data_IF_042512185814
#
_entry.id   IF_042512185814
#
_cell.length_a   1.000
_cell.length_b   1.000
_cell.length_c   1.000
_cell.angle_alpha   90.00
_cell.angle_beta   90.00
_cell.angle_gamma   90.00
#
_symmetry.space_group_name_H-M   'P 1'
#
loop_
_entity.id
_entity.type
_entity.pdbx_description
1 polymer ?
#
# COMPACT_ATOMS: atom_id res chain seq x y z
N UNK A 1 -21.59 33.12 -50.13
CA UNK A 1 -21.72 34.16 -50.08
C UNK A 1 -20.76 35.41 -50.01
N UNK A 2 -20.11 35.74 -50.84
CA UNK A 2 -19.21 37.31 -50.46
C UNK A 2 -20.14 38.45 -50.53
N UNK A 3 -19.88 39.13 -50.01
CA UNK A 3 -20.76 40.51 -49.54
C UNK A 3 -19.39 41.64 -49.69
N UNK A 4 -19.01 42.05 -50.62
CA UNK A 4 -17.99 43.30 -51.08
C UNK A 4 -19.38 44.53 -50.85
N UNK A 5 -18.77 45.57 -50.14
CA UNK A 5 -19.66 46.74 -49.88
C UNK A 5 -18.58 47.66 -50.29
N UNK A 6 -19.31 48.45 -51.32
CA UNK A 6 -18.59 49.78 -52.16
C UNK A 6 -17.60 50.73 -51.54
N UNK A 7 -16.66 50.62 -52.50
CA UNK A 7 -15.93 52.35 -52.02
C UNK A 7 -16.74 53.12 -52.83
N UNK A 8 -16.88 54.19 -52.55
CA UNK A 8 -17.39 55.52 -53.43
C UNK A 8 -16.16 56.34 -53.04
N UNK A 9 -15.27 56.47 -54.18
CA UNK A 9 -14.36 57.48 -54.93
C UNK A 9 -14.45 58.33 -54.73
N UNK A 10 -14.55 59.54 -53.76
CA UNK A 10 -14.77 61.53 -54.14
C UNK A 10 -13.26 61.77 -54.24
N UNK A 11 -13.24 62.25 -55.41
CA UNK A 11 -12.04 63.24 -56.40
C UNK A 11 -11.32 64.07 -55.65
N UNK A 12 -10.62 64.71 -55.19
CA UNK A 12 -9.48 65.24 -55.24
C UNK A 12 -9.79 66.72 -54.24
N UNK A 13 -9.09 66.69 -53.07
CA UNK A 13 -8.81 68.18 -52.33
C UNK A 13 -7.39 67.72 -52.32
N UNK A 14 -6.51 68.26 -53.24
CA UNK A 14 -4.68 68.41 -53.07
C UNK A 14 -4.77 68.59 -51.09
N UNK A 15 -3.83 67.49 -50.71
CA UNK A 15 -3.07 67.34 -49.45
C UNK A 15 -2.44 68.12 -49.46
N UNK A 16 -2.28 69.71 -49.47
CA UNK A 16 -1.49 70.66 -48.83
C UNK A 16 -0.35 69.79 -48.00
N UNK A 17 0.76 69.69 -48.39
CA UNK A 17 1.73 69.52 -47.00
C UNK A 17 1.90 70.66 -45.96
N UNK A 18 0.51 70.04 -44.76
CA UNK A 18 1.09 70.95 -43.60
C UNK A 18 2.21 71.21 -43.58
N UNK A 19 2.59 72.16 -43.30
CA UNK A 19 4.42 72.64 -42.76
C UNK A 19 4.61 71.93 -41.19
N UNK A 20 5.68 71.39 -41.28
CA UNK A 20 5.28 70.69 -39.83
C UNK A 20 5.43 71.59 -38.84
N UNK A 21 4.16 71.20 -38.12
CA UNK A 21 3.81 71.93 -36.74
C UNK A 21 5.47 71.85 -36.32
N UNK A 22 5.96 73.57 -36.46
CA UNK A 22 6.69 73.81 -34.93
C UNK A 22 6.40 73.96 -33.56
N UNK A 23 6.87 72.69 -33.21
CA UNK A 23 6.38 72.40 -31.49
C UNK A 23 7.21 73.15 -31.07
N UNK A 24 6.56 73.61 -30.38
CA UNK A 24 7.03 75.02 -29.58
C UNK A 24 8.52 74.31 -28.61
N UNK A 25 9.33 75.02 -28.37
CA UNK A 25 10.82 74.55 -27.74
C UNK A 25 10.52 74.65 -25.85
N UNK A 26 9.98 73.72 -25.50
CA UNK A 26 9.39 73.71 -24.39
C UNK A 26 10.41 73.43 -23.64
N UNK A 27 11.44 73.69 -22.40
CA UNK A 27 12.54 73.91 -21.58
C UNK A 27 12.24 72.59 -21.11
N UNK A 28 13.69 72.00 -21.08
CA UNK A 28 13.61 70.58 -20.52
C UNK A 28 12.96 69.92 -19.15
N UNK A 29 13.51 71.17 -18.31
CA UNK A 29 12.85 71.24 -17.13
C UNK A 29 11.07 70.85 -16.68
N UNK A 30 10.70 71.59 -17.58
CA UNK A 30 9.19 71.52 -17.65
C UNK A 30 8.97 69.84 -18.11
N UNK A 31 9.33 69.25 -19.08
CA UNK A 31 9.34 68.15 -19.94
C UNK A 31 9.94 67.09 -18.80
N UNK A 32 10.89 67.41 -18.34
CA UNK A 32 11.05 66.22 -17.05
C UNK A 32 9.92 66.78 -15.52
N UNK A 33 9.54 67.44 -15.34
CA UNK A 33 8.37 67.77 -14.45
C UNK A 33 7.37 67.51 -14.87
N UNK A 34 6.57 67.11 -16.21
CA UNK A 34 5.42 66.28 -16.71
C UNK A 34 5.66 65.14 -16.38
N UNK A 35 6.83 64.18 -16.67
CA UNK A 35 7.09 62.92 -17.29
C UNK A 35 6.88 62.53 -15.49
N UNK A 36 7.67 62.89 -14.70
CA UNK A 36 7.57 62.85 -13.29
C UNK A 36 6.41 62.74 -12.78
N UNK A 37 5.68 63.65 -13.05
CA UNK A 37 3.97 63.89 -12.61
C UNK A 37 3.07 62.97 -13.60
N UNK A 38 3.18 62.42 -14.43
CA UNK A 38 2.46 61.16 -15.31
C UNK A 38 2.98 59.92 -14.36
N UNK A 39 3.89 59.65 -14.09
CA UNK A 39 4.24 58.51 -13.52
C UNK A 39 4.25 58.01 -12.36
N UNK A 40 3.98 59.23 -11.50
CA UNK A 40 3.65 59.43 -10.04
C UNK A 40 2.26 59.12 -10.13
N UNK A 41 1.19 59.80 -11.16
CA UNK A 41 -0.22 59.85 -11.03
C UNK A 41 -0.59 58.17 -11.95
N UNK A 42 0.11 57.50 -12.93
CA UNK A 42 0.38 56.26 -13.19
C UNK A 42 0.61 55.25 -12.04
N UNK A 43 1.61 55.80 -10.87
CA UNK A 43 1.16 54.70 -10.19
C UNK A 43 0.26 54.68 -8.60
N UNK A 44 -0.28 55.81 -8.91
CA UNK A 44 -1.53 55.99 -7.60
C UNK A 44 -2.64 55.60 -8.18
N UNK A 45 -2.73 55.55 -9.66
CA UNK A 45 -3.81 55.03 -10.61
C UNK A 45 -3.85 53.37 -10.11
N UNK A 46 -2.96 52.57 -10.56
CA UNK A 46 -2.60 51.33 -9.82
C UNK A 46 -2.21 50.48 -9.02
N UNK A 47 -2.22 51.70 -7.47
CA UNK A 47 -2.23 51.10 -6.53
C UNK A 47 -3.48 51.30 -6.22
N UNK A 48 -4.51 52.06 -6.48
CA UNK A 48 -5.65 52.36 -5.87
C UNK A 48 -6.74 50.93 -6.26
N UNK A 49 -6.13 50.53 -8.16
CA UNK A 49 -6.73 49.54 -8.60
C UNK A 49 -6.62 48.16 -7.90
N UNK A 50 -5.06 47.92 -7.32
CA UNK A 50 -4.85 46.85 -6.79
C UNK A 50 -5.18 46.30 -4.98
N UNK A 51 -5.77 47.91 -4.64
CA UNK A 51 -6.32 48.12 -3.12
C UNK A 51 -7.71 48.07 -3.43
N UNK A 52 -8.17 48.27 -4.31
CA UNK A 52 -10.19 47.95 -4.61
C UNK A 52 -10.10 46.43 -4.76
N UNK A 53 -8.97 45.69 -6.04
CA UNK A 53 -8.97 44.29 -5.49
C UNK A 53 -8.80 43.58 -4.15
N UNK A 54 -8.22 43.79 -3.68
CA UNK A 54 -7.91 43.57 -2.42
C UNK A 54 -8.89 43.41 -1.27
N UNK A 55 -9.40 44.77 -1.68
CA UNK A 55 -10.63 44.57 -0.87
C UNK A 55 -12.19 44.24 -1.23
N UNK A 56 -12.25 44.25 -2.99
CA UNK A 56 -13.44 43.16 -3.07
C UNK A 56 -12.97 41.52 -3.34
N UNK A 57 -11.58 41.40 -2.75
CA UNK A 57 -11.32 39.75 -2.73
C UNK A 57 -11.61 39.23 -1.37
N UNK A 58 -12.68 40.03 -0.30
CA UNK A 58 -13.34 39.65 0.84
C UNK A 58 -14.50 38.36 0.39
N UNK A 59 -14.57 37.11 0.40
CA UNK A 59 -15.53 36.31 -0.09
C UNK A 59 -16.52 36.79 1.21
N UNK A 60 -17.87 36.17 0.52
CA UNK A 60 -18.73 36.47 1.52
C UNK A 60 -19.09 35.61 2.39
N UNK A 61 -19.29 35.06 3.78
CA UNK A 61 -19.39 34.33 4.97
C UNK A 61 -20.42 33.77 4.27
N UNK A 62 -20.10 32.75 3.08
CA UNK A 62 -21.27 31.71 2.50
C UNK A 62 -21.76 31.06 3.67
N UNK A 63 -22.99 30.82 4.61
CA UNK A 63 -23.75 30.60 5.87
C UNK A 63 -23.58 29.01 4.50
N UNK A 64 -23.31 28.25 5.10
CA UNK A 64 -23.43 26.27 4.58
C UNK A 64 -24.99 26.01 5.41
N UNK A 65 -26.10 25.55 4.98
CA UNK A 65 -27.23 24.56 5.47
C UNK A 65 -26.94 24.32 6.45
N UNK A 66 -27.54 24.09 7.42
CA UNK A 66 -26.82 23.08 8.89
C UNK A 66 -27.68 21.50 7.95
N UNK A 67 -27.93 20.88 7.25
CA UNK A 67 -28.05 19.90 6.67
C UNK A 67 -26.27 19.33 6.44
N UNK A 68 -26.17 20.50 5.36
CA UNK A 68 -24.81 19.91 4.73
C UNK A 68 -23.26 19.65 6.30
N UNK A 69 -24.20 20.34 7.60
CA UNK A 69 -23.13 20.73 8.97
C UNK A 69 -23.43 19.05 9.00
N UNK A 70 -25.01 19.00 9.14
CA UNK A 70 -24.96 17.37 9.77
C UNK A 70 -24.07 16.13 8.66
N UNK A 71 -24.50 16.44 7.70
CA UNK A 71 -23.88 15.67 6.54
C UNK A 71 -22.14 15.72 6.43
N UNK A 72 -21.77 16.39 6.64
CA UNK A 72 -20.03 16.94 6.92
C UNK A 72 -19.50 15.84 8.51
N UNK A 73 -20.14 16.35 9.36
CA UNK A 73 -20.33 15.85 10.23
C UNK A 73 -20.05 13.96 10.54
N UNK A 74 -20.75 13.72 10.35
CA UNK A 74 -21.10 12.26 10.00
C UNK A 74 -20.45 11.55 8.96
N UNK A 75 -19.94 12.39 7.90
CA UNK A 75 -19.10 11.89 7.18
C UNK A 75 -17.56 11.78 7.66
N UNK A 76 -17.01 12.61 7.95
CA UNK A 76 -15.73 13.07 8.91
C UNK A 76 -15.87 11.74 9.86
N UNK A 77 -16.95 11.61 10.75
CA UNK A 77 -17.20 10.51 12.00
C UNK A 77 -16.68 8.76 11.35
N UNK A 78 -17.16 8.81 10.29
CA UNK A 78 -17.18 7.37 9.39
C UNK A 78 -15.73 7.39 9.45
N UNK A 79 -15.22 8.50 8.69
CA UNK A 79 -13.72 8.40 8.01
C UNK A 79 -12.47 8.12 8.96
N UNK A 80 -13.33 8.69 10.58
CA UNK A 80 -12.43 8.72 11.75
C UNK A 80 -12.24 7.36 12.10
N UNK A 81 -13.40 6.75 12.02
CA UNK A 81 -13.46 4.90 12.26
C UNK A 81 -12.64 4.59 11.32
N UNK A 82 -13.44 4.72 9.80
CA UNK A 82 -12.41 3.68 9.10
C UNK A 82 -10.60 4.31 9.39
N UNK A 83 -10.04 5.47 9.68
CA UNK A 83 -8.73 5.38 9.05
C UNK A 83 -8.35 4.89 10.71
N UNK A 84 -8.78 4.85 12.32
CA UNK A 84 -8.56 3.83 13.15
C UNK A 84 -8.64 2.98 12.69
N UNK A 85 -9.73 1.65 12.39
CA UNK A 85 -9.59 0.28 11.67
C UNK A 85 -8.42 -0.01 10.65
N UNK A 86 -7.90 1.04 9.75
CA UNK A 86 -6.48 0.72 9.33
C UNK A 86 -5.62 0.80 9.77
N UNK A 87 -4.86 1.44 11.05
CA UNK A 87 -3.87 1.36 11.84
C UNK A 87 -3.78 0.39 12.25
N UNK A 88 -5.13 0.06 12.98
CA UNK A 88 -5.15 -1.55 13.89
C UNK A 88 -5.25 -2.86 12.69
N UNK A 89 -5.48 -2.48 11.52
CA UNK A 89 -5.30 -3.95 10.43
C UNK A 89 -3.93 -4.10 10.75
N UNK A 90 -3.98 -5.20 10.77
CA UNK A 90 -2.56 -6.18 10.75
C UNK A 90 -1.84 -5.96 9.35
N UNK A 91 -0.52 -5.15 8.97
CA UNK A 91 -0.11 -5.24 7.62
C UNK A 91 -0.50 -6.77 7.03
N UNK A 92 0.06 -6.42 5.77
CA UNK A 92 -0.04 -7.71 5.23
C UNK A 92 1.17 -7.87 5.54
N UNK A 93 1.38 -9.18 5.79
CA UNK A 93 3.21 -10.25 6.06
C UNK A 93 3.56 -10.24 5.30
N UNK A 94 4.75 -9.65 4.69
CA UNK A 94 5.68 -9.98 2.92
C UNK A 94 6.79 -11.17 3.65
N UNK A 95 6.25 -12.23 3.18
CA UNK A 95 7.01 -13.06 2.96
C UNK A 95 8.49 -13.18 2.72
N UNK A 96 9.59 -13.72 3.77
CA UNK A 96 10.95 -13.87 2.41
C UNK A 96 11.05 -14.96 1.51
N UNK A 97 11.35 -14.51 0.56
CA UNK A 97 10.68 -15.53 -1.05
C UNK A 97 12.26 -15.79 -0.82
N UNK A 98 13.36 -16.31 -0.14
CA UNK A 98 14.85 -16.63 0.40
C UNK A 98 14.51 -18.45 0.97
N UNK A 99 13.26 -18.43 1.94
CA UNK A 99 13.22 -19.73 2.15
C UNK A 99 11.51 -20.21 2.20
N UNK A 100 11.30 -21.42 1.52
CA UNK A 100 9.75 -21.93 1.44
C UNK A 100 9.57 -23.12 2.77
N UNK A 101 10.57 -23.61 3.49
CA UNK A 101 10.59 -24.23 3.98
C UNK A 101 10.83 -24.09 5.77
N UNK A 102 9.86 -24.19 7.07
CA UNK A 102 10.44 -24.46 8.24
C UNK A 102 10.43 -25.78 8.74
N UNK A 103 11.46 -26.17 9.85
CA UNK A 103 11.53 -26.91 10.75
C UNK A 103 11.29 -26.79 11.73
N UNK A 104 10.27 -26.81 12.64
CA UNK A 104 9.79 -26.41 13.93
C UNK A 104 9.54 -27.03 14.77
N UNK A 105 10.33 -27.30 16.33
CA UNK A 105 10.17 -28.79 17.21
C UNK A 105 9.86 -27.69 18.25
N UNK A 106 9.15 -28.25 19.29
CA UNK A 106 8.30 -27.88 20.14
C UNK A 106 9.49 -28.04 21.46
N UNK A 107 10.08 -26.82 22.49
CA UNK A 107 10.71 -26.84 23.58
C UNK A 107 10.13 -26.59 24.93
N UNK A 108 8.87 -26.17 24.91
CA UNK A 108 7.88 -26.33 26.18
C UNK A 108 6.74 -26.99 26.88
N UNK A 109 6.67 -27.49 27.57
CA UNK A 109 5.39 -28.37 28.34
C UNK A 109 4.39 -26.93 28.36
N UNK A 110 2.95 -27.50 27.62
CA UNK A 110 2.09 -26.73 27.43
C UNK A 110 1.42 -27.00 28.80
N UNK A 111 1.22 -26.03 30.17
CA UNK A 111 0.27 -25.56 30.64
C UNK A 111 -0.59 -24.85 31.01
N UNK A 112 -1.88 -24.60 31.31
CA UNK A 112 -2.37 -23.68 31.15
C UNK A 112 -2.20 -22.36 29.95
N UNK A 113 -1.91 -23.08 28.64
CA UNK A 113 -2.19 -21.95 27.52
C UNK A 113 -3.57 -21.43 27.20
N UNK A 114 -3.38 -20.68 26.40
CA UNK A 114 -4.62 -20.24 25.94
C UNK A 114 -5.35 -21.12 24.67
N UNK A 115 -6.80 -21.45 24.42
CA UNK A 115 -7.07 -21.92 23.44
C UNK A 115 -6.95 -22.08 22.08
N UNK A 116 -6.49 -21.16 22.08
CA UNK A 116 -5.95 -20.50 20.80
C UNK A 116 -4.26 -21.02 20.16
N UNK A 117 -3.37 -20.89 21.42
CA UNK A 117 -2.20 -21.45 21.15
C UNK A 117 -2.59 -23.36 21.10
N UNK A 118 -3.11 -23.64 21.65
CA UNK A 118 -3.42 -24.90 21.68
C UNK A 118 -3.76 -25.58 20.71
N UNK A 119 -4.69 -25.14 20.04
CA UNK A 119 -5.33 -25.52 18.53
C UNK A 119 -4.41 -25.48 17.62
N UNK A 120 -3.63 -24.37 17.35
CA UNK A 120 -2.10 -24.27 16.58
C UNK A 120 -1.49 -25.60 16.40
N UNK A 121 -0.86 -25.41 17.98
CA UNK A 121 -0.09 -26.56 18.14
C UNK A 121 -0.45 -28.21 17.73
N UNK A 122 -1.76 -28.14 18.14
CA UNK A 122 -2.86 -29.31 17.69
C UNK A 122 -2.32 -29.36 16.00
N UNK A 123 -3.20 -28.06 14.91
CA UNK A 123 -2.94 -28.05 13.61
C UNK A 123 -1.46 -28.20 13.04
N UNK A 124 -0.42 -28.03 13.73
CA UNK A 124 0.89 -28.26 13.38
C UNK A 124 1.36 -29.82 13.81
N UNK A 125 0.47 -30.04 14.45
CA UNK A 125 0.95 -32.01 15.24
C UNK A 125 1.69 -32.17 16.32
N UNK A 126 2.30 -31.09 16.96
CA UNK A 126 3.81 -31.42 17.83
C UNK A 126 3.03 -31.31 18.96
N UNK A 127 2.60 -32.75 18.93
CA UNK A 127 1.64 -32.60 20.71
C UNK A 127 2.78 -33.24 21.83
N UNK A 128 4.01 -34.01 21.02
CA UNK A 128 5.03 -34.09 22.54
C UNK A 128 6.36 -33.01 22.46
N UNK A 129 6.40 -33.37 23.48
CA UNK A 129 8.04 -32.66 23.85
C UNK A 129 9.18 -32.86 22.94
N UNK A 130 9.86 -32.01 22.41
CA UNK A 130 10.77 -32.25 21.76
C UNK A 130 10.55 -33.27 20.30
N UNK A 131 9.33 -32.89 19.78
CA UNK A 131 8.85 -33.22 18.95
C UNK A 131 8.45 -32.33 17.63
N UNK A 132 9.04 -32.84 16.34
CA UNK A 132 9.56 -31.64 15.36
C UNK A 132 8.54 -31.73 13.35
N UNK A 133 8.03 -30.74 13.12
CA UNK A 133 7.33 -31.18 11.67
C UNK A 133 7.97 -29.94 11.25
N UNK A 134 7.79 -30.12 9.25
CA UNK A 134 8.32 -29.44 8.26
C UNK A 134 6.72 -28.48 7.91
N UNK A 135 7.09 -27.21 8.10
CA UNK A 135 6.10 -26.63 7.39
C UNK A 135 5.84 -25.67 6.29
N UNK A 136 4.93 -25.87 5.53
CA UNK A 136 5.70 -24.76 4.18
C UNK A 136 5.34 -23.59 4.28
N UNK A 137 6.31 -22.37 4.68
CA UNK A 137 6.07 -21.19 5.02
C UNK A 137 4.92 -20.94 3.47
N UNK A 138 3.70 -19.90 4.52
CA UNK A 138 3.02 -19.04 3.65
C UNK A 138 2.65 -18.04 5.15
N UNK A 139 1.93 -16.96 4.06
CA UNK A 139 1.61 -15.52 5.28
C UNK A 139 0.85 -16.13 6.29
N UNK A 140 -0.25 -17.37 5.81
CA UNK A 140 -0.85 -17.86 7.04
C UNK A 140 -0.11 -18.14 7.80
N UNK A 141 0.80 -19.76 7.64
CA UNK A 141 1.85 -20.14 8.12
C UNK A 141 2.51 -19.65 9.46
N UNK A 142 3.34 -18.21 8.97
CA UNK A 142 4.19 -17.61 9.82
C UNK A 142 3.27 -16.65 10.82
N UNK A 143 2.01 -16.31 10.48
CA UNK A 143 1.18 -15.63 11.67
C UNK A 143 0.94 -16.84 12.82
N UNK A 144 0.65 -17.90 11.94
CA UNK A 144 0.50 -19.16 13.29
C UNK A 144 2.03 -19.78 14.15
N UNK A 145 3.30 -19.44 13.46
CA UNK A 145 4.07 -19.83 14.21
C UNK A 145 4.37 -18.54 15.28
N UNK A 146 4.05 -16.99 14.87
CA UNK A 146 3.87 -16.43 15.59
C UNK A 146 3.71 -16.28 16.93
N UNK A 147 1.98 -16.73 16.92
CA UNK A 147 1.06 -16.91 18.04
C UNK A 147 1.94 -18.48 19.10
N UNK A 148 2.93 -19.28 18.40
CA UNK A 148 3.54 -20.29 19.35
C UNK A 148 4.73 -20.28 19.41
N UNK A 149 5.32 -19.00 18.89
CA UNK A 149 7.26 -18.46 19.08
C UNK A 149 7.48 -19.14 20.68
N UNK A 150 6.56 -18.42 21.92
CA UNK A 150 6.78 -19.11 23.30
C UNK A 150 7.43 -20.58 23.07
N UNK A 151 6.22 -21.15 22.64
CA UNK A 151 6.77 -22.90 22.82
C UNK A 151 7.42 -23.87 22.41
N UNK A 152 7.73 -22.94 21.27
CA UNK A 152 8.07 -23.84 20.01
C UNK A 152 9.59 -22.55 19.48
N UNK A 153 10.79 -23.34 18.50
CA UNK A 153 11.53 -22.82 18.50
C UNK A 153 11.12 -23.77 16.65
N UNK A 154 11.62 -22.62 15.59
CA UNK A 154 11.42 -23.09 14.37
C UNK A 154 12.67 -21.73 13.39
N UNK A 155 12.62 -22.75 12.38
CA UNK A 155 14.24 -22.27 11.37
C UNK A 155 13.99 -22.89 10.37
N UNK A 156 14.99 -22.21 9.12
CA UNK A 156 14.92 -22.93 7.80
C UNK A 156 16.00 -24.69 7.64
N UNK A 157 15.88 -25.00 7.49
CA UNK A 157 16.88 -26.32 7.52
C UNK A 157 17.22 -26.44 6.69
N UNK A 158 18.71 -26.82 6.10
CA UNK A 158 19.67 -27.76 5.27
C UNK A 158 19.34 -28.86 4.75
N UNK A 159 19.76 -28.73 3.42
CA UNK A 159 19.24 -30.22 2.96
C UNK A 159 20.05 -31.19 3.70
N UNK A 160 21.01 -31.57 3.87
CA UNK A 160 21.64 -32.07 4.83
C UNK A 160 20.89 -32.46 6.18
N UNK A 161 20.63 -31.17 6.48
CA UNK A 161 20.09 -31.84 7.82
C UNK A 161 18.27 -32.07 7.18
N UNK A 162 17.50 -32.05 6.64
CA UNK A 162 16.79 -32.86 6.17
C UNK A 162 16.63 -34.38 5.92
N UNK A 163 17.86 -34.63 5.14
CA UNK A 163 17.96 -35.93 5.10
C UNK A 163 18.90 -36.59 5.82
N UNK A 164 19.30 -35.99 6.90
CA UNK A 164 19.57 -37.12 7.98
C UNK A 164 18.50 -36.87 9.32
N UNK A 165 17.55 -36.11 9.67
CA UNK A 165 16.13 -36.38 9.93
C UNK A 165 15.42 -37.37 9.23
N UNK A 166 14.99 -37.22 8.02
CA UNK A 166 13.82 -38.43 7.23
C UNK A 166 14.98 -39.86 7.41
N UNK A 167 16.51 -39.83 7.41
CA UNK A 167 16.87 -41.20 7.94
C UNK A 167 16.99 -41.74 9.10
N UNK A 168 17.44 -41.01 10.03
CA UNK A 168 17.40 -41.18 11.83
C UNK A 168 15.90 -41.59 11.91
N UNK A 169 15.13 -40.24 12.10
CA UNK A 169 13.71 -40.43 12.92
C UNK A 169 12.52 -40.23 11.68
N UNK A 170 12.68 -40.78 10.67
CA UNK A 170 11.30 -40.42 9.78
C UNK A 170 10.75 -42.18 9.72
N UNK A 171 9.41 -41.70 10.16
CA UNK A 171 8.10 -42.77 10.15
C UNK A 171 7.49 -42.71 9.07
N UNK A 172 6.87 -42.97 8.50
CA UNK A 172 5.47 -43.14 7.65
C UNK A 172 4.09 -43.41 8.33
N UNK A 173 3.25 -42.81 8.32
CA UNK A 173 2.12 -43.13 9.32
C UNK A 173 1.18 -43.99 7.72
N UNK A 174 1.34 -45.26 8.15
CA UNK A 174 0.50 -46.53 7.47
C UNK A 174 -0.60 -46.70 7.77
N UNK A 175 -2.09 -47.02 7.74
CA UNK A 175 -3.01 -47.50 7.87
C UNK A 175 -3.55 -47.36 9.11
N UNK A 176 -3.00 -45.89 9.90
CA UNK A 176 -3.05 -45.57 10.71
C UNK A 176 -1.64 -45.98 11.92
N UNK A 177 -1.46 -46.69 12.13
CA UNK A 177 0.44 -47.75 12.66
C UNK A 177 1.49 -46.57 11.89
N UNK A 178 2.52 -46.67 12.73
CA UNK A 178 3.56 -45.61 12.58
C UNK A 178 4.67 -46.96 12.28
N UNK A 179 5.16 -46.18 11.17
CA UNK A 179 6.30 -47.53 10.91
C UNK A 179 7.85 -46.56 10.22
N UNK A 180 8.88 -47.42 10.32
CA UNK A 180 10.25 -46.57 10.40
C UNK A 180 10.15 -46.86 8.87
N UNK A 181 10.96 -46.05 8.32
CA UNK A 181 11.35 -46.11 6.86
C UNK A 181 12.61 -46.81 6.37
N UNK A 182 12.90 -48.04 6.81
CA UNK A 182 13.53 -48.41 5.89
C UNK A 182 13.80 -48.99 4.69
N UNK A 183 12.82 -49.36 3.56
CA UNK A 183 13.31 -49.84 2.31
C UNK A 183 12.24 -48.72 1.42
N UNK A 184 12.80 -48.60 0.23
CA UNK A 184 12.43 -47.76 -0.67
C UNK A 184 10.79 -48.01 -1.43
N UNK A 185 10.87 -49.49 -1.52
CA UNK A 185 9.63 -50.71 -1.61
C UNK A 185 7.88 -49.83 -0.71
N UNK A 186 8.57 -49.69 0.47
CA UNK A 186 7.50 -49.10 0.90
C UNK A 186 7.01 -47.48 0.95
N UNK A 187 8.13 -46.71 0.44
CA UNK A 187 7.98 -45.18 -0.05
C UNK A 187 6.96 -45.32 -1.58
N UNK A 188 7.45 -46.48 -2.20
CA UNK A 188 6.57 -45.89 -3.54
C UNK A 188 5.76 -46.76 -3.49
N UNK A 189 4.99 -47.97 -2.83
CA UNK A 189 3.82 -48.38 -2.83
C UNK A 189 2.80 -47.08 -2.39
N UNK A 190 3.75 -47.06 -1.09
CA UNK A 190 2.78 -45.52 -0.38
C UNK A 190 2.73 -44.05 -1.12
N UNK A 191 3.67 -43.74 -2.02
CA UNK A 191 3.85 -42.33 -2.01
C UNK A 191 3.66 -42.30 -3.46
N UNK A 192 4.21 -43.20 -4.16
CA UNK A 192 3.96 -42.91 -6.03
C UNK A 192 2.80 -42.19 -6.20
N UNK A 193 1.73 -42.54 -5.93
CA UNK A 193 0.17 -42.17 -6.10
C UNK A 193 -0.27 -40.69 -6.53
N UNK A 194 0.65 -40.44 -4.92
CA UNK A 194 0.50 -38.30 -4.94
C UNK A 194 1.38 -37.77 -5.98
N UNK A 195 0.86 -36.52 -6.76
CA UNK A 195 1.26 -35.64 -7.49
C UNK A 195 1.91 -35.01 -6.02
N UNK A 196 2.97 -34.52 -6.12
CA UNK A 196 3.82 -33.18 -5.13
C UNK A 196 3.40 -32.09 -5.65
N UNK A 197 1.95 -31.60 -5.87
CA UNK A 197 1.75 -30.53 -6.25
C UNK A 197 0.99 -30.30 -5.05
N UNK A 198 1.71 -29.01 -4.73
CA UNK A 198 1.33 -27.96 -3.22
C UNK A 198 0.63 -27.23 -3.11
N UNK A 199 -0.67 -27.66 -3.75
CA UNK A 199 -1.50 -27.06 -3.69
C UNK A 199 -3.28 -27.19 -2.89
N UNK A 200 -3.27 -26.74 -1.68
CA UNK A 200 -4.20 -26.30 -1.13
C UNK A 200 -5.19 -26.95 -0.76
N UNK A 201 -5.75 -26.84 0.93
CA UNK A 201 -7.15 -27.11 1.11
C UNK A 201 -7.82 -28.03 0.86
N UNK A 202 -7.53 -29.29 1.41
CA UNK A 202 -8.48 -29.98 2.32
C UNK A 202 -8.07 -31.57 2.15
N UNK A 203 -7.15 -31.63 0.89
CA UNK A 203 -7.00 -33.71 0.97
C UNK A 203 -5.99 -33.90 1.62
N UNK A 204 -4.62 -32.97 1.84
CA UNK A 204 -3.94 -33.43 2.24
C UNK A 204 -3.49 -33.60 3.82
N UNK A 205 -4.22 -33.40 4.36
CA UNK A 205 -4.95 -33.67 5.52
C UNK A 205 -5.26 -34.69 6.84
N UNK A 206 -5.69 -35.45 5.41
CA UNK A 206 -6.90 -36.46 5.67
C UNK A 206 -5.99 -38.13 5.61
N UNK A 207 -5.24 -38.18 4.49
CA UNK A 207 -4.63 -39.58 4.25
C UNK A 207 -3.44 -39.73 4.36
N UNK A 208 -2.20 -38.67 3.74
CA UNK A 208 -1.13 -38.96 3.00
C UNK A 208 0.10 -39.03 3.65
N UNK A 209 0.66 -37.47 4.53
CA UNK A 209 1.79 -37.71 5.06
C UNK A 209 1.80 -36.81 6.71
N UNK A 210 0.87 -38.48 7.48
CA UNK A 210 1.66 -38.14 8.96
C UNK A 210 3.33 -38.45 9.04
N UNK A 211 4.12 -38.27 8.38
CA UNK A 211 4.95 -37.85 9.24
C UNK A 211 5.68 -36.99 9.98
N UNK A 212 4.90 -37.22 11.30
CA UNK A 212 5.47 -36.83 12.07
C UNK A 212 6.98 -37.44 12.73
N UNK A 213 8.21 -37.16 12.81
CA UNK A 213 8.97 -37.43 13.57
C UNK A 213 8.78 -36.63 15.15
N UNK A 214 8.00 -38.15 15.37
CA UNK A 214 8.01 -38.48 16.86
C UNK A 214 8.99 -39.15 17.08
N UNK A 215 9.87 -38.98 17.77
CA UNK A 215 10.68 -39.37 19.18
C UNK A 215 9.70 -40.39 19.94
N UNK A 216 11.06 -41.71 20.13
CA UNK A 216 9.89 -42.78 21.02
C UNK A 216 9.05 -41.93 22.16
#
# INVERSE_FOLDING_TARGET
MRGTVRANIGEGVMAELEPPKKIPLVPENILKKRKVYQAIKANQAKQALLDKRKHQSGKQIRFKRLEVFLRDSQRKHRDDVRLRRMEHKPGQMIMPDEHKLAFVVRIAVIKGVSPRVRHVIQRLRIRKIYSGTFVKLTPASLKMLQTVEPYVAWGYPNLKSIRELILKRGHAKIKNKKVALTDNVLIEEHLAHTPFELDSDKCFQRKFWKASICTP
#
